data_IF_832704523641
#
_entry.id   IF_832704523641
#
_cell.length_a   1.000
_cell.length_b   1.000
_cell.length_c   1.000
_cell.angle_alpha   90.00
_cell.angle_beta   90.00
_cell.angle_gamma   90.00
#
_symmetry.space_group_name_H-M   'P 1'
#
loop_
_entity.id
_entity.type
_entity.pdbx_description
1 polymer ?
#
# COMPACT_ATOMS: atom_id res chain seq x y z
N UNK A 1 -36.92 2.58 20.04
CA UNK A 1 -34.91 1.62 19.65
C UNK A 1 -34.32 1.95 21.03
N UNK A 2 -34.09 0.67 21.83
CA UNK A 2 -33.75 0.31 23.47
C UNK A 2 -32.34 1.07 22.91
N UNK A 3 -31.99 1.46 24.27
CA UNK A 3 -29.92 2.32 23.94
C UNK A 3 -29.39 0.89 24.26
N UNK A 4 -29.79 -0.28 24.38
CA UNK A 4 -28.87 -1.45 24.07
C UNK A 4 -28.42 -1.47 22.27
N UNK A 5 -29.57 -1.28 21.93
CA UNK A 5 -29.78 -1.88 20.34
C UNK A 5 -28.87 -0.57 19.68
N UNK A 6 -28.70 0.82 20.29
CA UNK A 6 -28.21 1.74 19.72
C UNK A 6 -26.26 1.73 20.12
N UNK A 7 -25.86 1.63 21.03
CA UNK A 7 -24.56 0.84 21.67
C UNK A 7 -23.92 -0.05 20.97
N UNK A 8 -25.07 -1.39 20.80
CA UNK A 8 -24.30 -2.50 19.77
C UNK A 8 -24.49 -1.95 18.45
N UNK A 9 -24.92 -1.19 17.81
CA UNK A 9 -24.76 -1.02 16.31
C UNK A 9 -23.67 -0.31 16.15
N UNK A 10 -23.19 0.76 16.90
CA UNK A 10 -22.42 2.17 17.21
C UNK A 10 -21.35 1.15 17.30
N UNK A 11 -20.91 0.05 18.13
CA UNK A 11 -19.63 -1.14 18.53
C UNK A 11 -19.40 -1.81 17.28
N UNK A 12 -20.34 -2.46 16.60
CA UNK A 12 -20.36 -3.07 15.29
C UNK A 12 -19.53 -2.29 14.32
N UNK A 13 -20.80 -1.00 13.78
CA UNK A 13 -19.90 0.04 12.89
C UNK A 13 -18.31 0.25 13.57
N UNK A 14 -17.75 0.51 14.47
CA UNK A 14 -16.66 1.13 14.88
C UNK A 14 -15.21 -0.17 14.75
N UNK A 15 -16.17 -1.94 14.73
CA UNK A 15 -15.55 -2.55 14.45
C UNK A 15 -15.05 -2.91 13.15
N UNK A 16 -16.33 -2.75 12.29
CA UNK A 16 -16.11 -3.15 10.99
C UNK A 16 -14.99 -2.10 10.43
N UNK A 17 -15.05 -0.95 10.95
CA UNK A 17 -14.23 -0.03 10.15
C UNK A 17 -12.71 -0.14 10.57
N UNK A 18 -12.94 -0.58 11.92
CA UNK A 18 -10.83 -0.79 12.33
C UNK A 18 -10.67 -2.29 11.78
N UNK A 19 -11.77 -2.94 11.25
CA UNK A 19 -11.34 -4.54 10.61
C UNK A 19 -10.61 -4.00 8.80
N UNK A 20 -11.68 -3.17 8.67
CA UNK A 20 -11.13 -2.40 6.95
C UNK A 20 -9.87 -1.43 6.79
N UNK A 21 -9.92 -0.68 7.65
CA UNK A 21 -8.98 0.03 8.01
C UNK A 21 -7.39 -1.09 8.18
N UNK A 22 -7.64 -1.95 9.03
CA UNK A 22 -6.31 -2.76 8.98
C UNK A 22 -6.03 -3.66 8.05
N UNK A 23 -7.17 -3.95 7.38
CA UNK A 23 -6.96 -4.66 6.63
C UNK A 23 -6.16 -4.02 5.13
N UNK A 24 -6.61 -3.20 5.17
CA UNK A 24 -6.24 -1.95 3.64
C UNK A 24 -4.50 -1.67 4.13
N UNK A 25 -4.56 -1.26 5.29
CA UNK A 25 -2.76 -1.04 5.71
C UNK A 25 -2.28 -2.36 5.84
N UNK A 26 -2.69 -3.70 5.71
CA UNK A 26 -2.10 -4.93 5.64
C UNK A 26 -1.90 -5.30 4.26
N UNK A 27 -2.65 -4.68 3.22
CA UNK A 27 -2.51 -5.34 2.08
C UNK A 27 -1.90 -4.07 1.66
N UNK A 28 -1.67 -3.05 1.71
CA UNK A 28 -0.85 -2.11 1.30
C UNK A 28 0.42 -1.86 1.52
N UNK A 29 0.98 -2.69 2.59
CA UNK A 29 2.07 -3.00 3.34
C UNK A 29 2.81 -4.70 2.30
N UNK A 30 1.83 -5.80 2.28
CA UNK A 30 2.16 -6.84 1.95
C UNK A 30 2.42 -6.09 0.36
N UNK A 31 1.82 -5.78 -0.48
CA UNK A 31 2.13 -5.02 -1.71
C UNK A 31 3.73 -3.99 -1.80
N UNK A 32 3.73 -3.44 -0.95
CA UNK A 32 4.87 -2.30 -1.02
C UNK A 32 5.97 -3.29 -0.88
N UNK A 33 5.88 -4.65 0.36
CA UNK A 33 7.20 -5.63 0.35
C UNK A 33 7.28 -6.33 -0.71
N UNK A 34 6.26 -6.83 -1.49
CA UNK A 34 6.26 -7.86 -2.43
C UNK A 34 6.97 -6.71 -3.82
N UNK A 35 6.58 -5.22 -4.16
CA UNK A 35 7.17 -4.61 -5.43
C UNK A 35 8.75 -4.79 -4.71
N UNK A 36 8.66 -3.75 -3.74
CA UNK A 36 10.52 -4.08 -3.10
C UNK A 36 11.06 -5.43 -3.58
N UNK A 37 10.48 -6.46 -3.05
CA UNK A 37 11.44 -7.66 -3.29
C UNK A 37 11.57 -8.00 -4.88
N UNK A 38 10.80 -7.95 -5.83
CA UNK A 38 10.59 -7.93 -7.50
C UNK A 38 11.35 -7.32 -7.56
N UNK A 39 11.50 -5.71 -7.50
CA UNK A 39 12.48 -4.65 -7.91
C UNK A 39 14.19 -4.65 -7.42
N UNK A 40 14.31 -5.53 -5.88
CA UNK A 40 15.36 -5.94 -5.52
C UNK A 40 16.07 -7.11 -5.80
N UNK A 41 15.54 -8.26 -6.69
CA UNK A 41 15.94 -9.15 -7.00
C UNK A 41 16.05 -9.04 -8.89
N UNK A 42 15.45 -7.78 -9.28
CA UNK A 42 15.58 -7.56 -10.66
C UNK A 42 16.99 -6.65 -10.78
N UNK A 43 17.18 -5.70 -9.53
CA UNK A 43 18.61 -5.28 -10.07
C UNK A 43 20.03 -6.19 -9.46
N UNK A 44 19.46 -6.97 -8.86
CA UNK A 44 20.45 -8.47 -8.40
C UNK A 44 20.80 -9.01 -9.89
N UNK A 45 20.12 -8.91 -10.54
CA UNK A 45 20.19 -9.97 -11.47
C UNK A 45 20.95 -9.38 -12.60
N UNK A 46 21.38 -7.85 -12.70
CA UNK A 46 21.99 -7.23 -13.73
C UNK A 46 20.98 -6.28 -14.29
N UNK A 47 19.61 -6.05 -13.50
CA UNK A 47 18.55 -4.69 -14.16
C UNK A 47 19.31 -3.67 -13.67
N UNK A 48 19.16 -2.19 -14.62
CA UNK A 48 19.28 -1.16 -13.71
C UNK A 48 18.52 -0.83 -13.46
N UNK A 49 17.47 -0.33 -12.17
CA UNK A 49 17.29 0.69 -11.31
C UNK A 49 17.58 2.16 -11.36
N UNK A 50 17.59 2.52 -13.08
CA UNK A 50 18.40 3.86 -13.71
C UNK A 50 17.55 4.34 -14.75
N UNK A 51 16.80 3.45 -15.18
CA UNK A 51 15.86 4.31 -16.38
C UNK A 51 14.95 5.24 -16.38
N UNK A 52 13.86 5.83 -16.92
CA UNK A 52 12.62 6.03 -16.86
C UNK A 52 11.80 5.54 -15.53
N UNK A 53 11.42 6.01 -14.58
CA UNK A 53 10.31 5.01 -13.26
C UNK A 53 9.28 4.43 -14.50
N UNK A 54 8.80 5.70 -15.54
CA UNK A 54 7.56 5.22 -16.02
C UNK A 54 7.92 4.56 -16.92
N UNK A 55 8.75 3.96 -17.89
CA UNK A 55 9.14 2.86 -18.75
C UNK A 55 8.59 1.66 -17.95
N UNK A 56 7.57 1.23 -19.18
CA UNK A 56 6.46 0.27 -18.56
C UNK A 56 7.49 -1.30 -19.22
N UNK A 57 8.60 -1.30 -19.83
CA UNK A 57 9.09 -1.95 -20.16
C UNK A 57 9.76 -3.60 -18.80
N UNK A 58 10.29 -2.14 -18.28
CA UNK A 58 11.10 -2.42 -16.52
C UNK A 58 9.94 -2.58 -15.50
N UNK A 59 9.08 -1.83 -15.52
CA UNK A 59 8.16 -2.01 -14.02
C UNK A 59 7.01 -2.00 -14.32
N UNK A 60 6.27 -2.62 -15.87
CA UNK A 60 5.04 -2.33 -16.45
C UNK A 60 4.16 -4.03 -15.77
N UNK A 61 5.21 -4.63 -15.46
CA UNK A 61 5.20 -6.36 -15.12
C UNK A 61 4.90 -6.20 -13.48
N UNK A 62 5.82 -5.40 -13.06
CA UNK A 62 5.42 -5.37 -11.17
C UNK A 62 4.50 -4.24 -10.81
N UNK A 63 4.00 -3.51 -11.58
CA UNK A 63 2.59 -2.42 -11.27
C UNK A 63 1.69 -3.57 -11.63
N UNK A 64 1.81 -3.77 -12.64
CA UNK A 64 0.45 -5.23 -13.15
C UNK A 64 0.42 -6.29 -11.79
N UNK A 65 1.24 -6.53 -11.56
CA UNK A 65 1.04 -7.62 -9.97
C UNK A 65 0.39 -6.95 -9.06
N UNK A 66 1.12 -5.86 -8.82
CA UNK A 66 0.38 -4.74 -7.64
C UNK A 66 -1.17 -4.29 -7.78
N UNK A 67 -1.02 -4.06 -9.08
CA UNK A 67 -2.58 -3.43 -9.00
C UNK A 67 -3.46 -4.82 -8.99
N UNK A 68 -3.18 -5.53 -9.53
CA UNK A 68 -3.78 -6.99 -9.08
C UNK A 68 -4.20 -7.48 -7.85
N UNK A 69 -3.16 -7.07 -7.26
CA UNK A 69 -2.92 -7.49 -5.42
C UNK A 69 -3.87 -6.36 -4.82
N UNK A 70 -4.01 -5.28 -5.39
CA UNK A 70 -4.75 -4.32 -4.25
C UNK A 70 -5.84 -3.50 -4.77
N UNK A 71 -6.28 -4.87 -6.10
CA UNK A 71 -7.49 -5.24 -6.49
C UNK A 71 -8.41 -3.95 -6.80
N UNK A 72 -9.73 -3.44 -6.22
CA UNK A 72 -10.40 -2.10 -6.17
C UNK A 72 -9.89 -1.48 -5.42
N UNK A 73 -8.83 -1.21 -4.48
CA UNK A 73 -8.19 0.02 -3.87
C UNK A 73 -7.27 0.40 -4.75
N UNK A 74 -6.66 -0.04 -6.08
CA UNK A 74 -5.66 0.28 -6.66
C UNK A 74 -5.53 1.58 -6.92
N UNK A 75 -6.86 2.08 -7.19
CA UNK A 75 -7.14 3.52 -7.78
C UNK A 75 -7.13 4.42 -7.09
N UNK A 76 -6.79 4.00 -5.69
CA UNK A 76 -6.37 4.97 -4.50
C UNK A 76 -5.47 4.70 -3.87
N UNK A 77 -4.46 3.85 -4.59
CA UNK A 77 -3.09 3.85 -3.81
C UNK A 77 -1.86 4.54 -5.51
N UNK A 78 -1.15 5.12 -4.69
CA UNK A 78 0.00 6.17 -5.94
C UNK A 78 1.03 4.78 -5.40
N UNK A 79 1.38 4.54 -6.09
CA UNK A 79 3.15 4.09 -6.25
C UNK A 79 4.32 5.30 -6.55
N UNK A 80 4.95 5.48 -5.86
CA UNK A 80 6.09 6.42 -6.27
C UNK A 80 7.12 5.35 -7.05
N UNK A 81 8.04 5.85 -7.81
CA UNK A 81 8.72 5.77 -8.41
C UNK A 81 9.51 5.09 -7.93
N UNK A 82 10.51 3.91 -7.94
CA UNK A 82 11.13 2.90 -6.95
C UNK A 82 12.52 3.98 -7.02
N UNK A 83 13.29 3.80 -6.26
CA UNK A 83 14.89 4.61 -6.27
C UNK A 83 16.08 3.48 -5.80
N UNK A 84 17.41 3.18 -6.03
CA UNK A 84 18.17 2.67 -5.77
C UNK A 84 18.62 4.27 -4.87
N UNK A 85 19.07 3.67 -3.52
CA UNK A 85 19.78 4.91 -2.65
C UNK A 85 20.61 3.88 -1.43
N UNK A 86 22.04 4.35 -1.99
CA UNK A 86 23.06 3.36 -1.00
C UNK A 86 23.59 2.13 -1.11
N UNK A 87 22.64 1.78 -1.75
CA UNK A 87 22.62 -0.68 -2.13
C UNK A 87 21.41 -0.68 -1.84
N UNK A 88 20.20 0.06 -1.48
CA UNK A 88 19.36 -0.21 -1.29
C UNK A 88 18.18 0.00 -2.02
N UNK A 89 16.96 -0.36 -2.66
CA UNK A 89 15.90 -0.71 -3.55
C UNK A 89 14.91 0.45 -2.33
N UNK A 90 14.49 1.57 -2.86
CA UNK A 90 12.99 2.16 -1.87
C UNK A 90 12.39 2.07 -2.64
N UNK A 91 11.00 1.61 -2.03
CA UNK A 91 9.47 1.88 -2.58
C UNK A 91 9.10 2.69 -1.60
N UNK A 92 8.28 3.59 -2.34
CA UNK A 92 7.03 4.08 -1.29
C UNK A 92 5.68 4.37 -2.26
N UNK A 93 4.62 3.99 -1.01
CA UNK A 93 3.70 3.35 -1.62
C UNK A 93 2.81 4.84 -0.83
N UNK A 94 1.47 5.69 -1.13
CA UNK A 94 0.76 6.61 -0.56
C UNK A 94 -0.54 6.36 -0.89
N UNK A 95 -1.26 6.21 0.21
CA UNK A 95 -2.62 5.48 0.17
C UNK A 95 -3.82 6.01 0.44
N UNK A 96 -4.98 6.81 -0.11
CA UNK A 96 -5.62 7.52 0.20
C UNK A 96 -6.83 7.33 1.33
N UNK A 97 -7.50 8.17 2.25
CA UNK A 97 -8.34 7.72 3.50
C UNK A 97 -9.39 7.21 3.06
N UNK A 98 -9.56 5.92 3.51
CA UNK A 98 -11.18 5.29 2.90
C UNK A 98 -11.64 6.13 4.31
N UNK A 99 -12.52 7.17 3.17
CA UNK A 99 -14.02 7.39 3.90
C UNK A 99 -14.96 6.62 4.06
N UNK A 100 -14.87 5.53 5.16
CA UNK A 100 -16.07 4.81 5.85
C UNK A 100 -17.35 5.47 6.78
N UNK A 101 -16.83 6.43 6.84
CA UNK A 101 -17.94 7.52 7.78
C UNK A 101 -19.19 7.69 7.41
N UNK A 102 -20.04 7.16 7.80
CA UNK A 102 -21.67 7.64 7.60
C UNK A 102 -21.35 9.49 6.71
N UNK A 103 -22.44 9.44 5.85
CA UNK A 103 -22.20 11.06 5.00
C UNK A 103 -22.53 12.23 6.36
N UNK A 104 -23.28 12.12 7.27
CA UNK A 104 -23.59 13.15 8.29
C UNK A 104 -22.19 13.51 9.37
N UNK A 105 -21.22 12.76 9.53
CA UNK A 105 -20.06 12.85 10.16
C UNK A 105 -18.23 13.06 9.09
N UNK A 106 -18.62 13.55 8.07
CA UNK A 106 -17.79 14.07 7.23
C UNK A 106 -16.67 14.30 8.10
N UNK A 107 -15.91 13.44 8.89
CA UNK A 107 -14.47 13.77 9.52
C UNK A 107 -13.85 12.54 9.15
N UNK A 108 -13.35 11.99 8.54
CA UNK A 108 -12.38 10.74 7.82
C UNK A 108 -11.90 10.38 9.17
N UNK A 109 -12.03 9.45 10.02
CA UNK A 109 -11.87 8.58 10.80
C UNK A 109 -10.59 8.07 10.17
N UNK A 110 -9.96 7.73 9.56
CA UNK A 110 -9.12 7.25 8.60
C UNK A 110 -8.47 8.22 7.76
N UNK A 111 -7.14 8.50 7.88
CA UNK A 111 -5.76 9.43 7.40
C UNK A 111 -5.48 8.47 6.38
N UNK A 112 -4.96 9.42 5.22
CA UNK A 112 -3.91 8.58 4.04
C UNK A 112 -2.76 8.08 5.27
N UNK A 113 -2.09 6.96 4.61
CA UNK A 113 -1.17 6.62 5.14
C UNK A 113 -0.04 6.18 3.93
N UNK A 114 1.24 6.80 4.38
CA UNK A 114 2.52 6.71 3.16
C UNK A 114 3.19 5.28 4.01
N UNK A 115 3.53 4.61 3.13
CA UNK A 115 4.09 3.83 3.17
C UNK A 115 5.93 3.77 2.42
N UNK A 116 6.97 3.35 3.37
CA UNK A 116 7.94 3.02 2.85
C UNK A 116 8.79 2.02 3.14
N UNK A 117 9.23 1.00 2.14
CA UNK A 117 10.28 -0.09 2.06
C UNK A 117 11.42 0.35 1.69
N UNK A 118 12.39 -0.09 2.39
CA UNK A 118 13.86 -0.16 1.86
C UNK A 118 14.22 -1.46 1.84
N UNK A 119 14.62 -2.27 0.93
CA UNK A 119 14.97 -3.22 1.00
C UNK A 119 16.88 -3.30 0.35
N UNK A 120 17.67 -3.92 1.36
CA UNK A 120 19.16 -4.21 0.82
C UNK A 120 19.45 -5.10 -0.68
N UNK A 121 19.96 -4.50 -1.77
CA UNK A 121 20.66 -5.10 -2.28
C UNK A 121 21.68 -6.06 -1.94
N UNK A 122 22.61 -6.21 -0.79
CA UNK A 122 23.02 -7.31 -0.29
C UNK A 122 22.52 -8.35 0.46
N UNK A 123 22.69 -9.67 -0.18
CA UNK A 123 22.26 -10.91 1.01
C UNK A 123 22.57 -10.56 2.42
N UNK A 124 22.51 -11.46 3.39
CA UNK A 124 22.93 -12.07 4.53
C UNK A 124 24.32 -12.39 4.13
N UNK A 125 25.90 -11.78 4.65
CA UNK A 125 27.09 -12.32 4.12
C UNK A 125 26.74 -13.36 4.87
#
# INVERSE_FOLDING_TARGET
MSIGVLVFLVLLFTAVHTLTYLYAQSVVEGVTYEVALQLSAAVRTGGELGGDPTDPTVYGPVYADAEGALGGYADRVELDPPRVESGEVVVRVEAEALGLAPAATSQGFLTSFEREVRMRLEGPQ
#
